data_IF_173780689953
#
_entry.id   IF_173780689953
#
_cell.length_a   1.000
_cell.length_b   1.000
_cell.length_c   1.000
_cell.angle_alpha   90.00
_cell.angle_beta   90.00
_cell.angle_gamma   90.00
#
_symmetry.space_group_name_H-M   'P 1'
#
loop_
_entity.id
_entity.type
_entity.pdbx_description
1 polymer ?
#
# COMPACT_ATOMS: atom_id res chain seq x y z
N UNK A 1 1.52 -19.14 25.86
CA UNK A 1 1.81 -19.16 24.86
C UNK A 1 1.09 -18.03 24.22
N UNK A 2 2.23 -16.88 22.94
CA UNK A 2 1.11 -16.03 22.29
C UNK A 2 0.03 -16.44 21.98
N UNK A 3 -0.60 -15.50 21.88
CA UNK A 3 -2.20 -15.60 20.85
C UNK A 3 -1.56 -15.59 19.43
N UNK A 4 -2.24 -16.89 18.71
CA UNK A 4 -2.51 -17.38 17.48
C UNK A 4 -3.37 -16.41 16.66
N UNK A 5 -2.72 -15.99 15.13
CA UNK A 5 -3.77 -15.20 14.48
C UNK A 5 -4.35 -15.97 13.27
N UNK A 6 -5.55 -15.42 13.50
CA UNK A 6 -6.49 -16.05 12.27
C UNK A 6 -5.87 -15.08 11.03
N UNK A 7 -6.71 -15.47 9.78
CA UNK A 7 -6.73 -15.20 8.76
C UNK A 7 -7.79 -13.55 8.96
N UNK A 8 -9.00 -13.07 9.77
CA UNK A 8 -9.29 -12.73 10.23
C UNK A 8 -8.48 -11.09 10.77
N UNK A 9 -7.91 -11.88 11.99
CA UNK A 9 -7.12 -10.92 12.57
C UNK A 9 -5.52 -10.52 11.42
N UNK A 10 -5.11 -10.98 10.79
CA UNK A 10 -4.58 -10.82 9.77
C UNK A 10 -5.38 -9.45 8.98
N UNK A 11 -6.27 -9.42 8.53
CA UNK A 11 -7.15 -8.65 7.77
C UNK A 11 -7.29 -7.88 8.46
N UNK A 12 -7.65 -7.86 9.81
CA UNK A 12 -8.14 -6.42 10.88
C UNK A 12 -6.79 -5.78 10.42
N UNK A 13 -5.41 -6.41 10.77
CA UNK A 13 -4.18 -5.44 10.57
C UNK A 13 -4.26 -4.24 9.60
N UNK A 14 -4.71 -5.34 8.27
CA UNK A 14 -4.47 -4.50 7.10
C UNK A 14 -5.28 -3.52 6.77
N UNK A 15 -6.86 -4.26 6.76
CA UNK A 15 -7.91 -3.50 6.26
C UNK A 15 -8.50 -2.89 7.59
N UNK A 16 -7.79 -1.93 7.66
CA UNK A 16 -9.19 -1.59 8.91
C UNK A 16 -9.78 -0.15 9.06
N UNK A 17 -9.55 -0.02 7.77
CA UNK A 17 -10.85 0.99 7.94
C UNK A 17 -12.52 0.61 7.84
N UNK A 18 -13.43 1.10 8.29
CA UNK A 18 -14.83 0.54 8.80
C UNK A 18 -15.62 0.88 7.04
N UNK A 19 -16.00 0.37 6.61
CA UNK A 19 -16.93 -0.36 5.84
C UNK A 19 -18.61 0.23 6.00
N UNK A 20 -18.65 1.46 4.94
CA UNK A 20 -20.28 2.07 4.82
C UNK A 20 -21.51 1.12 4.85
N UNK A 21 -21.04 -0.15 4.11
CA UNK A 21 -22.64 -0.65 3.98
C UNK A 21 -22.47 -1.61 5.24
N UNK A 22 -21.71 -1.80 5.56
CA UNK A 22 -21.44 -2.67 7.12
C UNK A 22 -21.25 -2.55 8.62
N UNK A 23 -20.60 -1.43 8.78
CA UNK A 23 -20.59 -0.68 10.08
C UNK A 23 -20.76 1.03 9.55
N UNK A 24 -21.58 1.16 9.36
CA UNK A 24 -22.15 2.74 8.71
C UNK A 24 -21.71 3.57 10.03
N UNK A 25 -22.29 3.50 10.93
CA UNK A 25 -22.35 4.43 12.14
C UNK A 25 -20.56 4.46 12.59
N UNK A 26 -19.96 3.36 12.48
CA UNK A 26 -18.24 3.43 12.68
C UNK A 26 -17.35 3.87 11.61
N UNK A 27 -18.53 3.94 9.96
CA UNK A 27 -17.86 4.67 8.63
C UNK A 27 -18.01 6.24 9.27
N UNK A 28 -19.22 6.80 9.94
CA UNK A 28 -19.26 7.48 10.02
C UNK A 28 -18.53 8.68 11.11
N UNK A 29 -18.66 7.55 12.57
CA UNK A 29 -18.04 8.22 13.59
C UNK A 29 -16.13 8.15 13.06
N UNK A 30 -15.62 7.91 11.57
CA UNK A 30 -14.47 7.91 11.11
C UNK A 30 -14.28 9.12 10.54
N UNK A 31 -15.39 9.65 9.33
CA UNK A 31 -15.44 10.39 8.50
C UNK A 31 -15.78 11.75 9.01
N UNK A 32 -16.13 11.71 10.77
CA UNK A 32 -16.21 13.02 11.72
C UNK A 32 -14.96 13.12 12.22
N UNK A 33 -14.14 12.26 12.17
CA UNK A 33 -12.72 12.68 12.40
C UNK A 33 -11.75 13.18 11.42
N UNK A 34 -12.08 13.09 10.41
CA UNK A 34 -10.85 13.75 9.17
C UNK A 34 -11.95 14.29 8.57
N UNK A 35 -11.05 15.29 7.22
CA UNK A 35 -11.36 15.69 6.49
C UNK A 35 -11.52 15.29 4.90
N UNK A 36 -12.06 15.37 4.07
CA UNK A 36 -12.26 14.49 2.71
C UNK A 36 -11.60 15.63 1.81
N UNK A 37 -10.06 15.49 1.58
CA UNK A 37 -9.29 16.03 0.11
C UNK A 37 -10.22 15.77 -1.15
N UNK A 38 -10.65 17.33 -1.48
CA UNK A 38 -11.81 17.24 -3.22
C UNK A 38 -10.87 17.47 -3.84
N UNK A 39 -11.13 17.26 -5.25
CA UNK A 39 -11.14 17.63 -6.54
C UNK A 39 -12.46 18.15 -7.37
N UNK A 40 -11.81 19.05 -7.69
CA UNK A 40 -12.79 19.53 -8.65
C UNK A 40 -12.83 19.88 -10.44
N UNK A 41 -13.64 19.15 -11.30
CA UNK A 41 -13.58 18.78 -12.62
C UNK A 41 -15.18 19.29 -13.49
N UNK A 42 -15.29 19.38 -14.73
CA UNK A 42 -16.24 19.36 -15.26
C UNK A 42 -17.47 18.72 -15.22
N UNK A 43 -17.14 17.23 -14.24
CA UNK A 43 -18.42 17.09 -13.94
C UNK A 43 -18.72 16.83 -12.40
N UNK A 44 -17.81 17.77 -11.58
CA UNK A 44 -18.06 17.97 -10.42
C UNK A 44 -17.10 17.57 -9.23
N UNK A 45 -17.73 17.75 -8.20
CA UNK A 45 -16.77 17.48 -7.26
C UNK A 45 -16.75 16.12 -6.28
N UNK A 46 -15.33 15.83 -6.37
CA UNK A 46 -15.38 13.94 -6.10
C UNK A 46 -13.66 13.85 -5.09
N UNK A 47 -13.70 13.04 -4.03
CA UNK A 47 -12.86 12.87 -3.09
C UNK A 47 -11.26 11.79 -3.77
N UNK A 48 -10.42 12.76 -3.45
CA UNK A 48 -9.25 11.92 -3.53
C UNK A 48 -8.07 11.64 -2.54
N UNK A 49 -8.63 11.86 -0.98
CA UNK A 49 -7.61 11.64 0.02
C UNK A 49 -8.69 11.94 0.84
N UNK A 50 -8.22 11.42 2.50
CA UNK A 50 -8.55 11.24 3.73
C UNK A 50 -7.76 12.06 4.79
N UNK A 51 -7.67 13.05 5.05
CA UNK A 51 -7.06 13.80 5.85
C UNK A 51 -7.23 13.96 7.27
N UNK A 52 -6.70 13.51 8.28
CA UNK A 52 -6.82 14.06 9.51
C UNK A 52 -6.85 15.84 10.06
N UNK A 53 -7.75 15.87 10.96
CA UNK A 53 -8.16 17.43 11.26
C UNK A 53 -6.78 18.20 11.74
N UNK A 54 -6.00 17.34 12.54
CA UNK A 54 -4.82 17.82 13.07
C UNK A 54 -3.73 18.25 11.54
N UNK A 55 -3.85 17.42 10.94
CA UNK A 55 -2.95 17.98 9.49
C UNK A 55 -3.70 19.01 8.77
N UNK A 56 -4.63 19.36 8.92
CA UNK A 56 -5.60 20.37 8.35
C UNK A 56 -5.22 21.91 9.10
N UNK A 57 -4.84 21.74 10.46
CA UNK A 57 -4.59 22.35 11.60
C UNK A 57 -3.17 23.54 11.03
N UNK A 58 -2.68 22.55 10.59
CA UNK A 58 -0.45 22.64 10.40
C UNK A 58 -0.50 22.71 9.09
N UNK A 59 -1.15 22.67 8.05
CA UNK A 59 -1.95 23.14 7.32
C UNK A 59 -1.90 24.87 6.66
N UNK A 60 -2.42 24.72 7.82
CA UNK A 60 -3.02 26.36 7.70
C UNK A 60 -2.26 27.34 8.66
N UNK A 61 -1.22 26.93 9.35
CA UNK A 61 -0.06 27.51 9.23
C UNK A 61 1.33 27.62 8.32
N UNK A 62 0.99 26.91 7.47
CA UNK A 62 2.03 27.26 6.66
C UNK A 62 2.19 28.46 6.30
N UNK A 63 2.68 29.39 5.52
CA UNK A 63 2.55 30.83 5.09
C UNK A 63 1.67 30.85 3.61
N UNK A 64 0.79 31.65 3.23
CA UNK A 64 0.15 31.71 2.01
C UNK A 64 0.75 30.88 0.84
N UNK A 65 2.17 32.34 1.15
CA UNK A 65 2.95 32.03 -0.72
C UNK A 65 3.58 30.76 -0.90
N UNK A 66 3.49 30.04 0.30
CA UNK A 66 4.12 28.66 0.27
C UNK A 66 3.06 27.53 -0.25
N UNK A 67 2.24 27.55 0.38
CA UNK A 67 1.21 26.46 0.31
C UNK A 67 0.52 26.90 -0.65
N UNK A 68 0.08 28.35 -0.80
CA UNK A 68 -0.71 28.57 -2.23
C UNK A 68 -2.61 28.37 -1.37
N UNK A 69 -3.44 28.56 -2.21
CA UNK A 69 -4.98 28.67 -1.36
C UNK A 69 -5.20 27.32 -0.85
N UNK A 70 -6.09 26.92 0.35
CA UNK A 70 -6.58 26.38 0.84
C UNK A 70 -8.37 26.57 0.85
N UNK A 71 -9.16 25.70 -0.09
CA UNK A 71 -10.70 25.84 -0.27
C UNK A 71 -11.34 25.32 0.93
N UNK A 72 -11.72 25.75 2.09
CA UNK A 72 -12.49 24.84 3.04
C UNK A 72 -13.71 24.75 3.63
N UNK A 73 -15.08 24.05 3.05
CA UNK A 73 -16.32 23.70 4.28
C UNK A 73 -16.75 22.87 4.70
N UNK A 74 -16.83 23.80 6.06
CA UNK A 74 -16.88 23.34 7.38
C UNK A 74 -18.55 22.20 7.53
N UNK A 75 -19.34 22.77 6.23
CA UNK A 75 -20.18 21.97 6.56
C UNK A 75 -20.71 20.51 5.73
N UNK A 76 -19.52 20.41 4.75
CA UNK A 76 -19.20 19.07 3.79
C UNK A 76 -18.26 17.83 4.52
N UNK A 77 -17.68 19.30 5.37
CA UNK A 77 -16.09 18.67 5.87
C UNK A 77 -15.02 18.15 4.76
N UNK A 78 -14.89 19.18 4.02
CA UNK A 78 -14.57 19.21 2.21
C UNK A 78 -12.94 19.81 2.25
N UNK A 79 -11.95 20.02 2.14
CA UNK A 79 -10.65 20.44 1.63
C UNK A 79 -10.09 20.66 0.24
N UNK A 80 -9.91 21.16 -0.60
CA UNK A 80 -9.41 21.90 -1.82
C UNK A 80 -8.24 22.23 -1.44
N UNK A 81 -6.84 21.78 -1.62
CA UNK A 81 -5.71 22.27 -2.00
C UNK A 81 -4.60 22.12 -2.98
N UNK A 82 -3.95 22.50 -3.52
CA UNK A 82 -3.35 22.83 -5.00
C UNK A 82 -4.25 22.77 -6.44
N UNK A 83 -5.63 23.14 -6.35
CA UNK A 83 -6.30 23.25 -7.18
C UNK A 83 -6.40 24.36 -8.21
N UNK A 84 -5.34 25.47 -8.03
CA UNK A 84 -5.77 26.90 -8.62
C UNK A 84 -4.45 26.65 -9.65
N UNK A 85 -2.85 26.52 -9.49
CA UNK A 85 -2.34 26.10 -10.57
C UNK A 85 -2.74 25.59 -11.77
N UNK A 86 -2.63 25.88 -13.30
CA UNK A 86 -3.05 25.41 -14.27
C UNK A 86 -2.74 24.00 -14.70
N UNK A 87 -1.36 23.89 -14.61
CA UNK A 87 -0.23 22.92 -15.04
C UNK A 87 -0.23 21.68 -13.54
N UNK A 88 -0.06 20.24 -14.25
CA UNK A 88 0.17 19.12 -13.40
C UNK A 88 1.69 19.89 -12.67
N UNK A 89 2.97 20.33 -13.43
CA UNK A 89 4.11 20.75 -12.46
C UNK A 89 3.65 21.50 -11.66
N UNK A 90 3.39 22.47 -12.18
CA UNK A 90 3.41 23.83 -10.95
C UNK A 90 2.24 23.62 -9.53
N UNK A 91 1.71 22.27 -9.55
CA UNK A 91 0.56 22.07 -8.73
C UNK A 91 1.35 20.99 -7.73
N UNK A 92 2.62 19.80 -8.04
CA UNK A 92 3.36 19.30 -8.08
C UNK A 92 4.62 20.25 -7.73
N UNK A 93 5.05 21.35 -7.86
CA UNK A 93 6.01 22.11 -7.21
C UNK A 93 4.97 22.88 -6.17
N UNK A 94 3.98 23.30 -5.98
CA UNK A 94 3.48 23.57 -4.91
C UNK A 94 3.19 22.80 -3.83
N UNK A 95 2.65 22.01 -3.77
CA UNK A 95 2.77 20.44 -3.01
C UNK A 95 4.11 20.16 -2.30
N UNK A 96 5.40 20.22 -3.16
CA UNK A 96 6.60 20.14 -3.35
C UNK A 96 6.89 21.40 -2.00
N UNK A 97 6.95 22.36 -2.20
CA UNK A 97 7.22 23.08 -1.37
C UNK A 97 6.56 23.31 0.15
N UNK A 98 5.09 23.02 0.08
CA UNK A 98 4.38 23.29 1.22
C UNK A 98 5.00 21.93 1.98
N UNK A 99 4.92 20.33 1.56
CA UNK A 99 5.78 19.52 2.24
C UNK A 99 6.70 19.77 2.81
N UNK A 100 7.94 20.18 2.10
CA UNK A 100 9.22 20.63 2.13
C UNK A 100 9.56 21.27 3.38
N UNK A 101 8.37 22.90 3.49
CA UNK A 101 8.29 23.69 4.46
C UNK A 101 7.82 22.85 5.81
N UNK A 102 7.10 21.95 5.48
CA UNK A 102 6.91 20.75 6.74
C UNK A 102 7.42 20.12 7.79
N UNK A 103 8.13 19.66 6.60
CA UNK A 103 9.52 18.63 6.80
C UNK A 103 10.39 19.76 7.54
N UNK A 104 10.72 20.84 7.01
CA UNK A 104 12.26 21.16 7.63
C UNK A 104 11.92 21.65 9.11
N UNK A 105 10.52 21.91 9.13
CA UNK A 105 9.83 22.58 10.20
C UNK A 105 9.37 21.46 11.45
N UNK A 106 10.08 20.02 11.00
CA UNK A 106 9.82 18.73 11.95
C UNK A 106 8.27 18.48 12.36
N UNK A 107 7.29 19.05 11.62
CA UNK A 107 5.96 19.63 11.85
C UNK A 107 5.61 17.66 11.97
N UNK A 108 5.71 17.17 11.06
CA UNK A 108 4.90 15.87 11.59
C UNK A 108 5.87 14.44 11.54
N UNK A 109 6.06 13.55 12.39
CA UNK A 109 7.28 12.71 12.40
C UNK A 109 7.56 12.25 11.15
N UNK A 110 6.75 11.85 10.58
CA UNK A 110 6.45 10.37 9.17
C UNK A 110 7.24 11.16 7.94
N UNK A 111 7.21 12.76 8.39
CA UNK A 111 8.27 13.66 7.01
C UNK A 111 9.64 13.29 7.52
N UNK A 112 10.23 12.47 8.07
CA UNK A 112 11.57 12.03 8.42
C UNK A 112 11.59 10.83 7.89
N UNK A 113 10.98 10.00 7.30
CA UNK A 113 11.11 9.11 6.05
C UNK A 113 11.00 9.45 4.55
N UNK A 114 11.43 10.92 4.37
CA UNK A 114 11.46 11.33 3.20
C UNK A 114 12.64 10.72 1.83
N UNK A 115 12.16 10.35 1.18
CA UNK A 115 12.92 9.63 -0.05
C UNK A 115 13.45 9.88 -1.36
N UNK A 116 13.03 11.21 -1.18
CA UNK A 116 13.09 11.82 -2.44
C UNK A 116 12.41 10.86 -3.49
N UNK A 117 10.86 10.80 -3.18
CA UNK A 117 10.51 9.66 -4.35
C UNK A 117 9.22 9.94 -4.73
N UNK A 118 8.81 10.80 -5.39
CA UNK A 118 7.46 11.29 -5.73
C UNK A 118 6.40 10.02 -6.47
N UNK A 119 5.25 10.37 -5.77
CA UNK A 119 4.27 9.21 -5.72
C UNK A 119 2.76 10.15 -6.69
N UNK A 120 2.46 9.32 -7.56
CA UNK A 120 0.99 10.30 -8.40
C UNK A 120 -0.24 10.35 -7.76
N UNK A 121 -1.17 11.35 -7.47
CA UNK A 121 -1.96 11.67 -6.96
C UNK A 121 -2.97 11.74 -8.59
N UNK A 122 -3.89 10.91 -8.68
CA UNK A 122 -4.72 10.20 -9.66
C UNK A 122 -6.05 11.68 -9.78
N UNK A 123 -6.52 11.94 -11.20
CA UNK A 123 -7.61 11.94 -11.40
C UNK A 123 -8.84 11.10 -11.96
N UNK A 124 -10.25 11.31 -12.23
CA UNK A 124 -10.87 10.16 -12.57
C UNK A 124 -10.75 9.88 -13.64
N UNK A 125 -10.34 10.68 -14.33
CA UNK A 125 -9.53 10.30 -15.92
C UNK A 125 -8.73 9.80 -16.11
N UNK A 126 -7.87 9.24 -15.12
CA UNK A 126 -6.42 8.74 -15.27
C UNK A 126 -5.24 9.76 -15.45
N UNK A 127 -5.53 10.83 -14.99
CA UNK A 127 -4.84 11.86 -15.88
C UNK A 127 -3.90 12.29 -14.01
N UNK A 128 -2.50 12.13 -13.82
CA UNK A 128 -1.50 13.07 -12.64
C UNK A 128 -2.34 14.78 -12.27
N UNK A 129 -2.86 14.57 -11.31
CA UNK A 129 -3.64 15.66 -10.89
C UNK A 129 -1.93 16.72 -10.39
N UNK A 130 -0.94 15.72 -9.51
CA UNK A 130 0.03 16.38 -8.78
C UNK A 130 0.54 15.15 -8.35
N UNK A 131 2.01 15.34 -8.24
CA UNK A 131 2.75 14.32 -7.64
C UNK A 131 3.13 15.04 -5.93
N UNK A 132 3.37 13.83 -4.93
CA UNK A 132 3.84 14.61 -3.62
C UNK A 132 4.72 13.22 -3.66
N UNK A 133 6.18 13.75 -2.21
CA UNK A 133 6.42 12.76 -1.88
C UNK A 133 6.10 11.75 -1.15
N UNK A 134 6.49 10.23 -1.44
CA UNK A 134 5.92 9.39 -0.62
C UNK A 134 5.79 9.14 0.88
N UNK A 135 6.37 9.97 1.54
CA UNK A 135 6.43 9.99 2.93
C UNK A 135 5.07 11.25 3.61
N UNK A 136 5.07 12.39 2.37
CA UNK A 136 3.94 13.23 2.66
C UNK A 136 2.43 12.95 2.35
N UNK A 137 2.58 12.17 1.24
CA UNK A 137 1.18 11.30 0.58
C UNK A 137 0.51 10.70 1.86
N UNK A 138 0.96 10.33 3.11
CA UNK A 138 0.09 9.85 4.04
C UNK A 138 -0.70 11.30 5.02
N UNK A 139 -0.27 12.41 5.15
CA UNK A 139 -0.78 13.61 5.53
C UNK A 139 -2.37 13.76 4.89
N UNK A 140 -2.40 13.70 3.22
CA UNK A 140 -3.34 13.47 2.63
C UNK A 140 -4.34 12.55 2.63
N UNK A 141 -3.80 11.45 3.09
CA UNK A 141 -4.69 10.16 3.10
C UNK A 141 -5.32 9.92 1.56
N UNK A 142 -4.01 10.20 0.41
CA UNK A 142 -4.44 10.01 -0.80
C UNK A 142 -4.02 8.74 -1.22
N UNK A 143 -4.58 8.10 -2.32
CA UNK A 143 -4.30 6.96 -3.07
C UNK A 143 -2.75 6.49 -3.25
N UNK A 144 -2.16 5.33 -2.70
CA UNK A 144 -1.14 4.52 -2.69
C UNK A 144 -1.08 3.54 -3.75
N UNK A 145 -0.09 3.15 -4.50
CA UNK A 145 0.24 2.35 -5.01
C UNK A 145 1.23 1.41 -4.89
N UNK A 146 1.07 -0.14 -5.35
CA UNK A 146 2.43 -0.85 -5.50
C UNK A 146 2.29 -1.91 -5.83
N UNK A 147 3.30 -2.95 -6.15
CA UNK A 147 3.22 -4.10 -6.45
C UNK A 147 3.70 -5.09 -5.00
N UNK A 148 3.39 -6.33 -5.75
CA UNK A 148 4.17 -7.46 -4.68
C UNK A 148 4.08 -8.86 -6.12
N UNK A 149 5.41 -9.06 -5.80
CA UNK A 149 5.52 -10.43 -6.63
C UNK A 149 5.65 -11.69 -5.47
N UNK A 150 4.85 -12.69 -5.43
CA UNK A 150 5.25 -13.97 -4.40
C UNK A 150 6.26 -14.88 -6.08
N UNK A 151 7.66 -15.22 -5.71
CA UNK A 151 8.31 -16.57 -6.27
C UNK A 151 7.59 -17.84 -5.46
N UNK A 152 7.37 -18.53 -5.96
CA UNK A 152 7.55 -20.21 -5.82
C UNK A 152 8.17 -21.39 -6.85
N UNK A 153 8.36 -22.40 -6.38
CA UNK A 153 9.09 -23.05 -7.12
C UNK A 153 7.89 -24.70 -7.22
N UNK A 154 7.85 -25.82 -8.06
CA UNK A 154 6.85 -26.68 -8.04
C UNK A 154 8.35 -27.90 -7.26
N UNK A 155 7.47 -28.18 -6.24
CA UNK A 155 7.63 -29.38 -5.49
C UNK A 155 6.88 -30.53 -5.13
N UNK A 156 6.76 -31.72 -5.83
CA UNK A 156 6.26 -32.51 -5.30
C UNK A 156 6.12 -33.47 -4.50
N UNK A 157 7.11 -33.47 -3.54
CA UNK A 157 7.40 -33.97 -1.88
C UNK A 157 7.00 -32.59 -1.36
N UNK A 158 6.49 -31.90 -1.46
CA UNK A 158 5.74 -30.89 -0.45
C UNK A 158 4.76 -30.99 -0.34
N UNK A 159 3.96 -31.25 0.41
CA UNK A 159 2.44 -31.16 1.30
C UNK A 159 1.46 -30.58 -0.18
N UNK A 160 1.88 -29.59 -0.61
CA UNK A 160 1.04 -28.99 -1.49
C UNK A 160 1.45 -28.60 -2.64
N UNK A 161 2.58 -29.33 -2.92
CA UNK A 161 3.03 -29.88 -4.41
C UNK A 161 4.10 -28.42 -4.50
N UNK A 162 3.85 -27.14 -3.70
CA UNK A 162 4.94 -25.91 -4.06
C UNK A 162 6.10 -25.74 -2.73
N UNK A 163 6.61 -24.45 -3.04
CA UNK A 163 7.70 -24.13 -1.82
C UNK A 163 7.66 -22.57 -2.29
N UNK A 164 7.48 -21.53 -1.52
CA UNK A 164 7.75 -20.86 -1.63
C UNK A 164 8.90 -19.72 -0.99
N UNK A 165 9.78 -19.36 -1.82
CA UNK A 165 10.62 -17.99 -1.86
C UNK A 165 10.32 -16.80 -0.60
N UNK A 166 10.50 -17.06 0.94
CA UNK A 166 9.87 -15.72 1.49
C UNK A 166 11.35 -15.02 2.45
N UNK A 167 11.84 -13.90 2.04
CA UNK A 167 12.41 -12.84 2.27
C UNK A 167 12.24 -12.28 4.00
N UNK A 168 13.44 -12.13 4.44
CA UNK A 168 13.18 -11.60 5.76
C UNK A 168 13.36 -10.30 5.65
N UNK A 169 13.28 -8.96 6.00
CA UNK A 169 13.48 -7.84 5.85
C UNK A 169 14.79 -7.31 6.79
N UNK A 170 15.39 -6.52 6.20
CA UNK A 170 16.53 -5.98 6.25
C UNK A 170 16.31 -5.68 8.62
N UNK A 171 17.34 -5.49 9.16
CA UNK A 171 16.77 -4.43 10.42
C UNK A 171 16.87 -3.09 10.40
N UNK A 172 17.68 -2.59 9.49
CA UNK A 172 17.88 -1.24 9.26
C UNK A 172 16.37 -0.56 8.68
N UNK A 173 15.30 -0.97 8.03
CA UNK A 173 14.47 -0.81 7.42
C UNK A 173 13.59 0.02 8.08
N UNK A 174 13.22 0.89 7.17
CA UNK A 174 12.33 2.31 8.81
C UNK A 174 11.08 1.93 9.01
N UNK A 175 10.51 0.59 8.50
CA UNK A 175 9.06 0.16 8.77
C UNK A 175 9.41 -1.68 8.51
N UNK A 176 8.44 -1.95 9.89
CA UNK A 176 8.57 -3.50 9.83
C UNK A 176 10.11 -3.97 9.65
N UNK A 177 11.30 -4.04 10.42
CA UNK A 177 12.21 -4.31 10.51
C UNK A 177 12.07 -5.84 10.64
N UNK A 178 12.93 -6.80 10.09
CA UNK A 178 12.98 -7.94 10.60
C UNK A 178 11.85 -8.97 10.52
N UNK A 179 10.68 -8.44 9.90
CA UNK A 179 9.52 -8.98 9.43
C UNK A 179 9.76 -10.08 8.09
N UNK A 180 8.85 -10.91 7.87
CA UNK A 180 8.75 -11.14 6.86
C UNK A 180 8.06 -10.39 5.59
N UNK A 181 8.10 -10.90 4.55
CA UNK A 181 8.07 -10.23 3.29
C UNK A 181 7.11 -10.94 2.00
N UNK A 182 7.08 -10.46 1.05
CA UNK A 182 6.48 -11.23 -0.17
C UNK A 182 7.71 -11.11 -0.91
N UNK A 183 8.19 -12.11 -1.90
CA UNK A 183 9.56 -12.32 -2.47
C UNK A 183 10.03 -10.65 -3.05
N UNK A 184 8.98 -9.83 -3.45
CA UNK A 184 9.60 -8.81 -4.33
C UNK A 184 8.00 -7.85 -3.83
N UNK A 185 8.80 -6.67 -2.99
CA UNK A 185 7.32 -5.25 -2.89
C UNK A 185 7.77 -4.46 -2.54
N UNK A 186 7.26 -3.44 -3.85
CA UNK A 186 7.30 -2.13 -4.70
C UNK A 186 6.35 -1.17 -4.08
N UNK A 187 6.64 0.18 -4.49
CA UNK A 187 5.89 0.96 -4.35
C UNK A 187 5.84 1.57 -6.02
N UNK A 188 4.87 2.33 -6.28
CA UNK A 188 4.69 2.62 -7.57
C UNK A 188 5.07 4.21 -7.11
N UNK A 189 6.07 4.75 -8.24
CA UNK A 189 6.78 5.77 -8.60
C UNK A 189 5.83 7.04 -9.56
N UNK A 190 5.73 8.30 -9.71
CA UNK A 190 4.93 8.63 -10.50
C UNK A 190 5.39 8.07 -11.88
N UNK A 191 4.59 8.00 -12.85
CA UNK A 191 4.69 7.75 -14.47
C UNK A 191 5.52 6.73 -14.17
N UNK A 192 5.87 5.51 -13.24
CA UNK A 192 6.36 4.11 -13.29
C UNK A 192 4.98 2.84 -13.68
N UNK A 193 5.09 2.14 -14.59
CA UNK A 193 4.49 0.98 -14.77
C UNK A 193 3.82 -0.01 -13.72
N UNK A 194 3.22 -0.72 -13.41
CA UNK A 194 3.23 -1.78 -12.37
C UNK A 194 4.26 -2.82 -12.99
N UNK A 195 4.60 -3.54 -14.23
CA UNK A 195 5.25 -4.09 -14.61
C UNK A 195 7.00 -3.81 -14.70
N UNK A 196 7.20 -1.95 -15.38
CA UNK A 196 8.16 -1.46 -14.63
C UNK A 196 9.10 -1.43 -12.95
N UNK A 197 7.64 -1.18 -12.17
CA UNK A 197 8.00 -1.68 -10.92
C UNK A 197 8.44 -3.08 -10.55
N UNK A 198 8.22 -4.33 -11.32
CA UNK A 198 7.83 -5.51 -10.87
C UNK A 198 9.46 -5.75 -11.82
N UNK A 199 9.82 -5.22 -12.94
CA UNK A 199 11.05 -5.63 -12.89
C UNK A 199 12.40 -4.68 -12.11
N UNK A 200 12.06 -3.34 -11.84
CA UNK A 200 13.41 -2.94 -10.63
C UNK A 200 13.65 -3.57 -9.40
N UNK A 201 12.55 -4.05 -8.76
CA UNK A 201 12.24 -4.32 -6.90
C UNK A 201 12.71 -5.90 -7.52
N UNK A 202 12.52 -6.42 -8.21
CA UNK A 202 12.92 -7.80 -8.65
C UNK A 202 14.81 -8.35 -8.91
N UNK A 203 15.36 -7.19 -9.50
CA UNK A 203 16.74 -6.65 -9.53
C UNK A 203 17.39 -6.74 -8.53
N UNK A 204 16.97 -5.32 -7.72
CA UNK A 204 17.01 -4.71 -6.72
C UNK A 204 16.94 -5.23 -5.01
N UNK A 205 15.63 -6.33 -4.67
CA UNK A 205 15.80 -6.87 -3.99
C UNK A 205 16.07 -8.65 -3.50
N UNK A 206 15.93 -9.14 -4.89
CA UNK A 206 15.92 -10.23 -5.11
C UNK A 206 17.27 -10.87 -5.95
N UNK A 207 17.70 -9.99 -6.97
CA UNK A 207 18.72 -10.31 -7.86
C UNK A 207 18.46 -10.98 -8.59
N UNK A 208 16.67 -10.75 -9.29
CA UNK A 208 15.91 -11.84 -10.37
C UNK A 208 16.50 -12.10 -11.64
N UNK A 209 17.07 -12.34 -13.07
CA UNK A 209 17.46 -12.01 -13.69
C UNK A 209 16.16 -11.65 -14.60
N UNK A 210 16.24 -10.32 -15.07
CA UNK A 210 15.66 -9.47 -16.08
C UNK A 210 14.45 -10.21 -16.92
N UNK A 211 15.31 -11.56 -17.62
CA UNK A 211 14.72 -12.07 -19.06
C UNK A 211 13.40 -13.65 -18.23
N UNK A 212 13.58 -13.81 -17.43
CA UNK A 212 13.33 -14.50 -16.53
C UNK A 212 12.17 -13.78 -16.17
N UNK A 213 12.28 -12.63 -15.22
CA UNK A 213 11.12 -12.41 -14.76
C UNK A 213 9.84 -11.72 -15.74
N UNK A 214 10.50 -11.03 -17.15
CA UNK A 214 9.71 -10.49 -17.89
C UNK A 214 9.03 -11.65 -18.55
N UNK A 215 10.00 -13.08 -19.13
CA UNK A 215 9.32 -14.03 -19.58
C UNK A 215 8.10 -14.86 -18.76
N UNK A 216 7.94 -14.76 -17.15
CA UNK A 216 7.76 -15.62 -16.48
C UNK A 216 6.57 -15.10 -15.52
N UNK A 217 6.43 -13.70 -15.11
CA UNK A 217 5.73 -12.85 -14.49
C UNK A 217 4.57 -13.03 -15.24
N UNK A 218 3.44 -13.28 -14.07
CA UNK A 218 2.21 -13.32 -14.48
C UNK A 218 1.21 -12.10 -13.57
N UNK A 219 0.37 -11.43 -13.91
CA UNK A 219 -0.24 -10.76 -12.96
C UNK A 219 -1.28 -11.38 -12.47
N UNK A 220 -1.42 -11.91 -11.38
CA UNK A 220 -2.23 -12.56 -10.99
C UNK A 220 -3.70 -11.49 -10.16
N UNK A 221 -3.72 -10.42 -9.87
CA UNK A 221 -5.00 -9.62 -10.05
C UNK A 221 -4.51 -8.10 -8.93
N UNK A 222 -5.36 -7.51 -8.36
CA UNK A 222 -4.79 -6.64 -7.80
C UNK A 222 -5.83 -6.72 -6.48
N UNK A 223 -5.11 -6.08 -5.24
CA UNK A 223 -5.79 -6.49 -3.86
C UNK A 223 -5.39 -5.13 -3.43
N UNK A 224 -6.67 -4.59 -2.85
CA UNK A 224 -7.39 -3.18 -2.26
C UNK A 224 -7.61 -3.34 -1.08
N UNK A 225 -7.11 -2.78 -0.09
CA UNK A 225 -7.33 -2.09 1.31
C UNK A 225 -7.74 -0.20 1.57
N UNK A 226 -8.04 -0.37 2.85
CA UNK A 226 -7.54 0.86 3.55
C UNK A 226 -6.59 0.24 4.46
N UNK A 227 -5.68 0.95 4.92
CA UNK A 227 -4.66 0.75 6.23
C UNK A 227 -5.03 1.74 7.34
N UNK A 228 -5.14 1.75 8.26
CA UNK A 228 -4.84 2.97 9.37
C UNK A 228 -4.01 2.60 10.27
N UNK A 229 -2.36 3.69 10.67
CA UNK A 229 -1.55 3.80 11.28
C UNK A 229 -2.59 3.50 12.88
N UNK A 230 -1.94 2.55 13.82
CA UNK A 230 -2.32 2.53 14.88
C UNK A 230 -0.81 2.20 15.83
N UNK A 231 -1.39 2.00 16.78
CA UNK A 231 -0.03 1.92 17.83
C UNK A 231 0.98 0.88 17.71
N UNK A 232 0.88 -0.33 16.58
CA UNK A 232 1.55 -1.28 16.47
C UNK A 232 2.58 -0.84 16.00
N UNK A 233 2.59 0.30 14.91
CA UNK A 233 3.29 0.74 14.04
C UNK A 233 4.69 1.95 14.51
N UNK A 234 4.38 2.46 15.55
CA UNK A 234 5.44 3.52 15.94
C UNK A 234 4.93 5.02 15.11
N UNK A 235 3.80 4.74 14.28
CA UNK A 235 3.44 6.00 13.56
C UNK A 235 2.35 6.78 14.47
N UNK A 236 2.18 8.24 14.13
CA UNK A 236 1.20 8.90 14.51
C UNK A 236 -0.48 8.48 14.45
N UNK A 237 -0.96 7.95 15.55
CA UNK A 237 -2.60 7.21 15.31
C UNK A 237 -3.57 7.80 14.14
N UNK A 238 -3.94 7.48 13.65
CA UNK A 238 -5.13 7.89 12.65
C UNK A 238 -4.97 8.03 11.20
N UNK A 239 -3.93 8.40 10.32
CA UNK A 239 -3.43 8.34 9.44
C UNK A 239 -4.16 7.08 8.16
N UNK A 240 -4.49 7.50 7.26
CA UNK A 240 -5.55 6.83 6.21
C UNK A 240 -4.60 6.34 5.09
N UNK A 241 -4.90 4.96 4.97
CA UNK A 241 -3.89 5.22 3.69
C UNK A 241 -4.48 3.91 2.86
N UNK A 242 -5.24 4.50 1.88
CA UNK A 242 -5.63 3.69 0.87
C UNK A 242 -4.97 3.08 -0.21
N UNK A 243 -5.06 1.83 -0.58
CA UNK A 243 -3.69 1.03 -1.43
C UNK A 243 -4.46 0.44 -2.37
N UNK A 244 -3.92 -0.05 -3.13
CA UNK A 244 -4.05 -0.63 -4.30
C UNK A 244 -2.39 -1.31 -4.58
N UNK A 245 -2.34 -2.64 -4.75
CA UNK A 245 -1.45 -3.36 -5.00
C UNK A 245 -1.51 -4.56 -6.23
N UNK A 246 -1.03 -4.04 -6.99
CA UNK A 246 -0.83 -5.21 -8.18
C UNK A 246 -0.59 -6.06 -7.71
N UNK A 247 -0.71 -7.70 -7.83
CA UNK A 247 -0.16 -8.95 -7.54
C UNK A 247 0.78 -9.54 -8.58
N UNK A 248 1.63 -10.29 -8.92
CA UNK A 248 2.23 -11.06 -9.50
C UNK A 248 2.53 -12.30 -8.99
N UNK A 249 2.59 -13.19 -9.54
CA UNK A 249 2.77 -14.67 -9.30
C UNK A 249 4.05 -15.29 -10.36
N UNK A 250 5.20 -16.04 -10.00
CA UNK A 250 6.41 -16.19 -10.67
C UNK A 250 6.79 -17.42 -10.32
N UNK A 251 6.69 -18.35 -11.53
CA UNK A 251 7.01 -20.08 -11.08
C UNK A 251 8.82 -19.62 -11.32
N UNK A 252 9.60 -20.30 -10.32
CA UNK A 252 11.07 -20.11 -10.32
C UNK A 252 11.48 -21.54 -11.04
N UNK A 253 12.66 -21.67 -11.97
CA UNK A 253 13.46 -22.78 -12.20
C UNK A 253 13.87 -23.02 -10.99
N UNK A 254 13.90 -24.26 -10.33
CA UNK A 254 14.61 -25.60 -9.12
C UNK A 254 16.33 -24.07 -8.65
N UNK A 255 16.91 -23.98 -10.10
CA UNK A 255 18.08 -23.54 -10.05
C UNK A 255 18.36 -22.01 -10.11
N UNK A 256 17.45 -21.22 -10.15
CA UNK A 256 16.92 -20.08 -9.67
C UNK A 256 16.90 -19.97 -7.97
N UNK A 257 17.82 -19.28 -7.52
CA UNK A 257 17.83 -18.60 -5.88
C UNK A 257 17.51 -17.31 -6.14
N UNK A 258 16.91 -16.67 -5.47
CA UNK A 258 16.64 -15.06 -5.14
C UNK A 258 17.86 -14.83 -4.09
N UNK A 259 18.59 -13.73 -4.09
CA UNK A 259 19.44 -13.21 -3.20
C UNK A 259 19.43 -11.45 -2.76
N UNK A 260 19.55 -11.12 -1.77
CA UNK A 260 19.54 -9.94 -1.37
C UNK A 260 20.65 -9.00 -2.63
N UNK A 261 20.40 -7.76 -2.54
CA UNK A 261 21.02 -6.64 -3.57
C UNK A 261 21.62 -5.51 -3.34
N UNK A 262 20.52 -4.95 -2.54
CA UNK A 262 19.99 -3.49 -2.36
C UNK A 262 20.51 -3.38 -1.04
N UNK A 263 20.30 -4.17 0.16
CA UNK A 263 20.49 -3.94 1.63
C UNK A 263 19.11 -4.35 2.30
N UNK A 264 18.02 -3.98 1.24
CA UNK A 264 16.50 -4.01 1.93
C UNK A 264 16.68 -5.43 2.45
N UNK A 265 16.76 -6.62 1.61
CA UNK A 265 16.64 -7.86 2.30
C UNK A 265 17.67 -8.06 2.87
N UNK A 266 17.36 -9.25 4.22
CA UNK A 266 18.01 -9.52 5.21
C UNK A 266 18.68 -11.36 4.53
N UNK A 267 17.65 -11.81 4.07
CA UNK A 267 18.00 -13.32 3.67
C UNK A 267 16.77 -13.78 3.05
N UNK A 268 16.51 -14.62 2.64
CA UNK A 268 15.69 -15.41 1.67
C UNK A 268 15.71 -17.01 2.02
N UNK A 269 14.44 -17.59 2.25
CA UNK A 269 14.56 -18.82 2.83
C UNK A 269 13.15 -19.75 1.77
N UNK A 270 13.55 -20.95 1.65
CA UNK A 270 12.49 -21.57 0.87
C UNK A 270 11.63 -22.16 1.90
N UNK A 271 10.31 -21.44 2.03
CA UNK A 271 9.50 -22.57 2.92
C UNK A 271 8.28 -23.42 2.36
N UNK A 272 8.12 -24.45 3.10
CA UNK A 272 6.75 -24.82 2.18
C UNK A 272 5.22 -24.15 3.00
N UNK A 273 4.84 -24.31 2.24
CA UNK A 273 3.06 -23.71 2.56
C UNK A 273 2.60 -23.70 4.48
N UNK A 274 2.94 -25.08 4.88
CA UNK A 274 2.81 -25.31 6.08
C UNK A 274 3.51 -24.41 7.04
N UNK A 275 4.65 -23.93 6.52
CA UNK A 275 5.80 -23.15 6.83
C UNK A 275 5.44 -21.94 7.43
N UNK A 276 4.66 -21.51 6.14
CA UNK A 276 4.38 -20.17 5.70
C UNK A 276 3.07 -19.78 6.35
N UNK A 277 2.22 -20.87 6.65
CA UNK A 277 0.36 -21.06 7.51
C UNK A 277 1.06 -20.58 8.89
N UNK A 278 2.24 -21.46 9.68
CA UNK A 278 2.82 -21.07 11.07
C UNK A 278 3.22 -19.59 11.03
N UNK A 279 4.05 -19.15 10.27
CA UNK A 279 4.94 -18.30 10.21
C UNK A 279 3.80 -16.76 10.35
N UNK A 280 2.78 -16.58 9.36
CA UNK A 280 1.33 -16.62 9.63
C UNK A 280 0.85 -16.26 10.80
N UNK A 281 0.16 -17.20 11.06
CA UNK A 281 -0.27 -17.74 13.04
C UNK A 281 0.50 -17.14 13.66
N UNK A 282 1.94 -16.89 13.77
CA UNK A 282 3.00 -16.27 14.71
C UNK A 282 3.17 -15.07 14.77
N UNK A 283 2.48 -14.19 13.16
CA UNK A 283 2.37 -12.72 13.69
C UNK A 283 3.71 -12.37 12.94
N UNK A 284 5.03 -12.79 12.00
CA UNK A 284 5.75 -12.73 12.07
C UNK A 284 5.98 -11.98 10.36
N UNK A 285 4.66 -12.34 9.72
CA UNK A 285 4.87 -11.29 8.66
C UNK A 285 4.55 -9.74 8.85
N UNK A 286 4.77 -8.69 7.64
CA UNK A 286 4.57 -7.25 7.24
C UNK A 286 2.78 -7.50 7.30
N UNK A 287 2.50 -6.87 7.70
CA UNK A 287 0.81 -6.64 7.63
C UNK A 287 0.23 -7.01 5.82
N UNK A 288 0.20 -6.08 5.39
CA UNK A 288 0.06 -5.91 3.46
C UNK A 288 0.59 -7.73 3.17
N UNK A 289 1.83 -7.94 3.60
CA UNK A 289 1.88 -9.04 2.70
C UNK A 289 1.50 -10.37 3.40
N UNK A 290 1.31 -10.12 4.28
CA UNK A 290 0.50 -11.53 5.15
C UNK A 290 -0.90 -11.76 4.24
N UNK A 291 -1.53 -10.45 4.03
CA UNK A 291 -2.82 -9.90 3.26
C UNK A 291 -2.81 -10.91 1.85
N UNK A 292 -1.84 -10.49 1.20
CA UNK A 292 -1.22 -10.63 -0.23
C UNK A 292 -1.12 -12.53 -0.01
N UNK A 293 -0.50 -12.95 1.20
CA UNK A 293 -0.09 -14.00 0.66
C UNK A 293 -1.15 -15.38 1.00
N UNK A 294 -2.26 -14.77 1.43
CA UNK A 294 -3.40 -14.84 2.03
C UNK A 294 -4.39 -15.25 0.36
N UNK A 295 -4.40 -14.09 -0.58
CA UNK A 295 -4.69 -13.87 -1.18
C UNK A 295 -4.36 -15.30 -2.32
N UNK A 296 -2.88 -15.04 -2.35
CA UNK A 296 -2.43 -16.72 -2.75
C UNK A 296 -3.13 -17.77 -2.78
N UNK A 297 -2.89 -18.32 -1.41
CA UNK A 297 -2.95 -19.18 -1.40
C UNK A 297 -4.61 -19.53 -1.23
N UNK A 298 -5.59 -18.60 -1.50
CA UNK A 298 -6.90 -18.29 -2.07
C UNK A 298 -6.95 -19.18 -3.70
N UNK A 299 -6.05 -18.40 -4.55
CA UNK A 299 -6.04 -18.19 -6.27
C UNK A 299 -5.39 -19.71 -6.23
N UNK A 300 -4.58 -20.45 -5.46
CA UNK A 300 -3.97 -21.06 -5.47
C UNK A 300 -4.35 -23.14 -5.09
N UNK A 301 -5.76 -22.70 -4.58
CA UNK A 301 -6.83 -23.61 -4.21
C UNK A 301 -6.38 -23.95 -2.56
N UNK A 302 -5.57 -23.39 -2.14
CA UNK A 302 -4.87 -23.81 -0.82
C UNK A 302 -5.91 -23.65 0.65
N UNK A 303 -6.02 -22.63 0.70
CA UNK A 303 -7.40 -21.76 1.38
C UNK A 303 -8.63 -22.20 0.43
N UNK A 304 -9.52 -22.66 0.94
CA UNK A 304 -10.69 -22.96 0.77
C UNK A 304 -12.02 -22.62 1.23
N UNK A 305 -13.13 -22.59 0.99
CA UNK A 305 -14.20 -22.11 1.72
C UNK A 305 -14.32 -23.59 2.78
N UNK A 306 -13.78 -25.13 2.68
CA UNK A 306 -14.11 -26.14 3.44
C UNK A 306 -13.22 -25.77 4.61
N UNK A 307 -11.75 -25.27 4.50
CA UNK A 307 -10.93 -25.58 4.97
C UNK A 307 -10.62 -23.94 6.07
N UNK A 308 -11.17 -22.87 5.45
CA UNK A 308 -10.92 -21.43 5.91
C UNK A 308 -12.22 -20.66 6.19
N UNK A 309 -12.52 -20.85 7.65
CA UNK A 309 -13.92 -20.27 8.35
C UNK A 309 -13.73 -18.44 7.44
N UNK A 310 -13.04 -18.18 7.66
CA UNK A 310 -12.90 -16.75 6.39
C UNK A 310 -12.62 -16.55 5.30
N UNK A 311 -13.07 -17.38 4.41
CA UNK A 311 -12.55 -17.36 3.07
C UNK A 311 -13.09 -16.21 2.72
N UNK A 312 -14.69 -16.05 2.66
CA UNK A 312 -15.35 -15.25 2.39
C UNK A 312 -14.53 -13.72 2.49
N UNK A 313 -14.26 -13.40 3.90
CA UNK A 313 -13.80 -12.27 4.24
C UNK A 313 -12.75 -12.07 3.82
N UNK A 314 -11.73 -12.94 3.34
CA UNK A 314 -10.37 -12.19 2.29
C UNK A 314 -10.46 -12.72 1.26
N UNK A 315 -11.90 -12.90 -0.06
CA UNK A 315 -12.35 -12.43 -0.84
C UNK A 315 -12.64 -11.18 -1.29
N UNK A 316 -13.51 -10.94 0.01
CA UNK A 316 -14.24 -9.98 0.01
C UNK A 316 -13.55 -8.25 0.44
N UNK A 317 -12.45 -8.71 1.48
CA UNK A 317 -12.00 -7.62 2.07
C UNK A 317 -10.55 -6.98 0.97
N UNK A 318 -9.84 -8.41 0.23
CA UNK A 318 -8.96 -7.73 -0.79
C UNK A 318 -9.33 -7.71 -1.80
N UNK A 319 -10.52 -7.29 -2.39
CA UNK A 319 -11.37 -6.43 -3.52
C UNK A 319 -11.92 -5.23 -2.91
N UNK A 320 -11.48 -4.51 -2.12
CA UNK A 320 -12.18 -3.43 -1.59
C UNK A 320 -12.03 -2.59 -2.63
N UNK A 321 -13.73 -1.91 -2.37
CA UNK A 321 -14.06 -0.39 -3.32
C UNK A 321 -13.28 0.63 -2.68
N UNK A 322 -12.40 0.79 -3.15
CA UNK A 322 -11.84 2.77 -2.94
C UNK A 322 -13.15 3.77 -3.15
N UNK A 323 -12.97 4.88 -2.55
CA UNK A 323 -13.82 5.54 -2.84
C UNK A 323 -12.79 6.55 -3.73
N UNK A 324 -11.38 6.20 -4.05
CA UNK A 324 -10.98 7.57 -4.57
C UNK A 324 -10.27 6.89 -5.96
N UNK A 325 -10.06 8.00 -7.05
CA UNK A 325 -9.94 7.41 -8.27
C UNK A 325 -8.48 6.80 -8.52
N UNK A 326 -8.34 6.53 -9.48
CA UNK A 326 -7.07 6.03 -10.27
C UNK A 326 -6.95 4.51 -11.34
N UNK A 327 -5.40 4.53 -11.56
CA UNK A 327 -5.20 3.40 -12.71
C UNK A 327 -5.75 2.23 -12.27
N UNK A 328 -6.33 1.68 -10.98
CA UNK A 328 -6.76 1.05 -10.44
C UNK A 328 -8.30 0.54 -10.66
N UNK A 329 -9.25 1.10 -11.46
CA UNK A 329 -10.87 0.72 -11.66
C UNK A 329 -10.60 0.80 -12.94
N UNK A 330 -9.43 1.35 -14.08
CA UNK A 330 -9.29 0.31 -15.47
C UNK A 330 -9.50 -0.91 -15.70
N UNK A 331 -8.95 -2.04 -14.22
CA UNK A 331 -8.75 -2.90 -14.65
C UNK A 331 -9.77 -4.04 -13.86
N UNK A 332 -11.06 -3.35 -13.27
CA UNK A 332 -12.08 -3.93 -13.07
C UNK A 332 -13.01 -4.48 -14.05
#
# INVERSE_FOLDING_TARGET
MAARLTSKDLLDRCDGFPYADRQPERYARKLDSLFTLVWEDEEGVYPIGYMLKSVFDELKKVPLAIRGDIVFDPFANTVKMFHKPATEKKRTELAAATTHYLRLNQTFKILKGWRNEMWPIYGRNGDILFSMERAAVALFGCMRYGIHLIAYVQCSTAPHGIKMWVPKRSQIKTSWPGMLDNTVAGGLTTRETPFDCVMREADEEASLPQHLVRDHAKLAGLVKYIYMVDTRTGGEEGYVYPECQWVYDLELPDDVIPEPNDGEVESFMLCTVDEVKEQLATGRWKPNCAVITLDFFVRMGILTRKNEPYFDDIERRLRRKLPFPGPHEDEE
#
